data_IF_631075498158
#
_entry.id   IF_631075498158
#
_cell.length_a   1.000
_cell.length_b   1.000
_cell.length_c   1.000
_cell.angle_alpha   90.00
_cell.angle_beta   90.00
_cell.angle_gamma   90.00
#
_symmetry.space_group_name_H-M   'P 1'
#
loop_
_entity.id
_entity.type
_entity.pdbx_description
1 polymer ?
#
# COMPACT_ATOMS: atom_id res chain seq x y z
N UNK A 1 19.46 3.90 4.79
CA UNK A 1 19.73 3.25 3.68
C UNK A 1 18.48 2.70 2.83
N UNK A 2 18.61 1.76 1.81
CA UNK A 2 17.49 1.03 1.68
C UNK A 2 17.44 -0.28 2.11
N UNK A 3 18.03 -0.96 2.95
CA UNK A 3 18.24 -2.12 3.85
C UNK A 3 17.40 -1.34 5.17
N UNK A 4 16.75 0.06 5.13
CA UNK A 4 16.28 -0.04 6.46
C UNK A 4 14.55 -0.08 6.14
N UNK A 5 14.27 -0.01 4.61
CA UNK A 5 12.81 0.05 4.50
C UNK A 5 12.60 -1.19 4.45
N UNK A 6 13.31 -2.34 3.75
CA UNK A 6 12.52 -4.05 4.13
C UNK A 6 12.87 -4.74 5.47
N UNK A 7 14.20 -3.92 6.00
CA UNK A 7 14.02 -4.58 7.65
C UNK A 7 12.86 -3.75 8.66
N UNK A 8 12.58 -2.70 8.35
CA UNK A 8 11.11 -1.74 8.80
C UNK A 8 9.85 -2.30 8.38
N UNK A 9 9.46 -3.06 7.16
CA UNK A 9 8.56 -4.15 6.54
C UNK A 9 8.49 -5.44 7.06
N UNK A 10 9.90 -5.79 7.49
CA UNK A 10 9.62 -7.25 8.00
C UNK A 10 8.75 -7.52 9.31
N UNK A 11 7.75 -6.83 10.30
CA UNK A 11 7.33 -6.38 11.11
C UNK A 11 6.23 -6.23 10.96
N UNK A 12 5.13 -7.52 11.54
CA UNK A 12 3.48 -7.71 11.19
C UNK A 12 2.78 -6.34 11.59
N UNK A 13 3.28 -5.68 12.99
CA UNK A 13 2.99 -4.91 14.14
C UNK A 13 2.91 -3.53 13.21
N UNK A 14 4.47 -3.18 12.37
CA UNK A 14 4.73 -2.06 11.46
C UNK A 14 4.01 -2.32 10.24
N UNK A 15 3.88 -3.11 9.85
CA UNK A 15 3.17 -3.23 8.49
C UNK A 15 1.67 -3.15 9.09
N UNK A 16 0.88 -3.46 10.11
CA UNK A 16 -0.28 -3.28 9.94
C UNK A 16 -0.87 -1.63 10.87
N UNK A 17 0.13 -1.20 11.36
CA UNK A 17 0.41 0.45 11.30
C UNK A 17 -0.14 1.19 9.99
N UNK A 18 0.82 1.06 9.03
CA UNK A 18 1.07 1.12 7.33
C UNK A 18 -0.55 0.61 6.95
N UNK A 19 -1.02 -0.25 6.98
CA UNK A 19 -2.07 -0.68 6.71
C UNK A 19 -3.27 0.08 7.16
N UNK A 20 -3.59 0.87 8.66
CA UNK A 20 -4.26 1.20 9.17
C UNK A 20 -3.70 3.20 8.56
N UNK A 21 -2.90 3.50 8.36
CA UNK A 21 -2.09 4.71 7.06
C UNK A 21 -2.75 5.05 5.75
N UNK A 22 -2.09 3.73 5.09
CA UNK A 22 -2.92 3.52 4.08
C UNK A 22 -4.57 3.59 3.63
N UNK A 23 -5.64 3.52 5.21
CA UNK A 23 -6.76 3.68 5.39
C UNK A 23 -7.10 4.99 5.28
N UNK A 24 -6.09 5.57 6.41
CA UNK A 24 -6.76 6.71 6.76
C UNK A 24 -5.34 8.07 7.56
N UNK A 25 -4.45 9.14 6.35
CA UNK A 25 -3.75 9.40 6.44
C UNK A 25 -4.23 10.49 7.63
N UNK A 26 -2.36 10.76 7.97
CA UNK A 26 -2.57 12.01 9.15
C UNK A 26 -2.88 11.68 9.99
N UNK A 27 -2.89 10.69 11.11
CA UNK A 27 -3.35 9.89 12.72
C UNK A 27 -2.48 10.55 13.58
N UNK A 28 -3.05 11.16 14.76
CA UNK A 28 -2.32 10.76 16.12
C UNK A 28 -1.80 9.55 16.41
N UNK A 29 -1.05 9.45 16.98
CA UNK A 29 -0.32 8.48 18.10
C UNK A 29 -1.72 7.49 18.62
N UNK A 30 -2.42 8.52 19.33
CA UNK A 30 -3.86 7.79 20.16
C UNK A 30 -4.70 7.08 18.76
N UNK A 31 -5.35 8.14 17.78
CA UNK A 31 -5.72 7.29 16.88
C UNK A 31 -5.00 6.08 16.25
N UNK A 32 -4.16 5.90 15.83
CA UNK A 32 -3.41 4.42 15.55
C UNK A 32 -3.62 3.67 16.76
N UNK A 33 -2.81 3.99 17.55
CA UNK A 33 -3.33 2.78 19.18
C UNK A 33 -4.77 2.20 19.25
N UNK A 34 -5.57 3.25 18.99
CA UNK A 34 -7.43 3.10 18.61
C UNK A 34 -7.71 2.12 17.61
N UNK A 35 -6.78 2.39 16.46
CA UNK A 35 -7.34 1.41 15.52
C UNK A 35 -6.48 0.36 15.44
N UNK A 36 -5.48 0.06 15.64
CA UNK A 36 -4.83 -1.38 16.12
C UNK A 36 -5.49 -2.22 17.49
N UNK A 37 -6.56 -1.37 18.11
CA UNK A 37 -6.76 -2.55 19.26
C UNK A 37 -8.01 -2.63 18.31
N UNK A 38 -8.73 -1.71 17.70
CA UNK A 38 -10.17 -1.95 17.44
C UNK A 38 -10.48 -3.11 16.00
N UNK A 39 -9.15 -3.06 14.87
CA UNK A 39 -9.27 -3.53 13.65
C UNK A 39 -8.86 -4.77 13.40
N UNK A 40 -7.74 -4.91 14.52
CA UNK A 40 -6.58 -5.97 14.62
C UNK A 40 -6.18 -6.76 15.98
N UNK A 41 -7.32 -6.24 16.29
CA UNK A 41 -6.84 -6.91 18.53
C UNK A 41 -5.47 -6.41 18.90
N UNK A 42 -4.98 -5.72 18.62
CA UNK A 42 -3.60 -5.76 19.24
C UNK A 42 -3.52 -4.45 20.38
N UNK A 43 -3.57 -5.07 21.34
CA UNK A 43 -3.59 -3.91 22.32
C UNK A 43 -2.11 -4.05 22.76
N UNK A 44 -1.40 -2.86 22.82
CA UNK A 44 0.10 -2.80 22.54
C UNK A 44 -0.10 -1.20 22.95
N UNK A 45 1.24 -0.96 24.22
CA UNK A 45 1.33 0.43 24.67
C UNK A 45 1.75 1.42 23.95
N UNK A 46 1.60 2.55 24.26
CA UNK A 46 1.58 3.45 23.31
C UNK A 46 3.05 3.80 23.22
N UNK A 47 3.94 3.32 24.47
CA UNK A 47 5.70 3.57 24.05
C UNK A 47 6.45 2.12 22.82
N UNK A 48 5.44 1.29 23.01
CA UNK A 48 5.89 0.31 22.04
C UNK A 48 5.45 0.74 20.62
N UNK A 49 4.47 1.09 20.31
CA UNK A 49 3.90 2.00 18.80
C UNK A 49 4.52 3.08 18.24
N UNK A 50 4.82 3.96 19.74
CA UNK A 50 6.07 5.04 19.82
C UNK A 50 7.11 4.36 18.94
N UNK A 51 7.95 3.32 19.40
CA UNK A 51 9.10 2.48 18.84
C UNK A 51 9.12 2.17 17.50
N UNK A 52 7.76 1.50 17.38
CA UNK A 52 7.68 1.09 16.07
C UNK A 52 7.69 2.29 14.73
N UNK A 53 6.66 3.33 15.36
CA UNK A 53 6.85 4.30 14.51
C UNK A 53 8.16 5.21 14.56
N UNK A 54 9.00 4.95 15.19
CA UNK A 54 10.27 5.83 15.07
C UNK A 54 10.81 5.03 13.90
N UNK A 55 10.94 3.52 13.63
CA UNK A 55 11.59 2.60 12.81
C UNK A 55 10.94 3.02 11.80
N UNK A 56 9.48 3.12 11.68
CA UNK A 56 9.54 3.70 10.37
C UNK A 56 9.83 5.15 9.42
N UNK A 57 9.85 5.77 10.61
CA UNK A 57 10.04 7.30 10.48
C UNK A 57 11.58 7.22 10.07
N UNK A 58 12.31 6.92 10.58
CA UNK A 58 13.79 6.20 10.07
C UNK A 58 13.53 5.58 9.06
N UNK A 59 13.50 4.67 8.71
CA UNK A 59 12.85 4.31 7.17
C UNK A 59 12.30 5.32 6.04
N UNK A 60 12.15 6.55 6.74
CA UNK A 60 10.94 7.49 6.05
C UNK A 60 9.87 6.48 5.23
N UNK A 61 9.14 5.91 5.86
CA UNK A 61 8.20 5.08 5.15
C UNK A 61 6.64 5.60 6.32
N UNK A 62 7.43 7.01 7.04
CA UNK A 62 6.20 7.77 7.98
C UNK A 62 6.90 9.22 7.65
N UNK A 63 6.42 10.09 7.49
CA UNK A 63 6.93 11.45 8.13
C UNK A 63 5.83 11.76 8.98
N UNK A 64 6.21 13.04 9.76
CA UNK A 64 5.66 13.65 11.13
C UNK A 64 5.39 14.91 11.24
N UNK A 65 4.43 15.26 11.11
CA UNK A 65 4.39 17.02 11.27
C UNK A 65 4.03 17.31 12.67
N UNK A 66 3.63 18.63 13.12
CA UNK A 66 2.98 19.40 13.80
C UNK A 66 2.06 20.02 13.81
N UNK A 67 0.61 20.02 14.46
CA UNK A 67 -0.54 21.19 14.33
C UNK A 67 -0.90 21.24 15.28
N UNK A 68 -0.56 22.78 15.71
CA UNK A 68 -0.81 23.04 17.59
C UNK A 68 -0.28 22.12 18.16
N UNK A 69 -0.84 21.21 19.24
CA UNK A 69 -0.63 20.54 20.15
C UNK A 69 -0.18 19.00 20.04
N UNK A 70 -0.79 18.48 18.18
CA UNK A 70 -0.79 17.08 17.97
C UNK A 70 0.60 16.90 16.97
N UNK A 71 0.49 15.47 17.29
CA UNK A 71 2.10 15.37 16.19
C UNK A 71 0.96 13.81 15.60
N UNK A 72 0.67 14.39 14.28
CA UNK A 72 0.61 13.36 13.21
C UNK A 72 1.42 12.96 12.37
N UNK A 73 1.58 11.61 12.14
CA UNK A 73 1.66 10.39 11.35
C UNK A 73 1.51 10.29 9.79
N UNK A 74 1.86 10.88 8.90
CA UNK A 74 1.67 10.60 7.17
C UNK A 74 2.25 9.57 6.89
N UNK A 75 1.92 9.00 5.51
CA UNK A 75 2.35 7.62 5.43
C UNK A 75 3.18 8.23 4.06
N UNK A 76 4.64 7.73 3.41
CA UNK A 76 5.57 7.78 2.67
C UNK A 76 5.84 6.47 2.51
N UNK A 77 5.16 6.53 0.78
CA UNK A 77 5.24 5.12 -0.31
C UNK A 77 6.97 5.44 -0.96
N UNK A 78 7.48 6.96 -1.31
CA UNK A 78 8.46 7.10 -1.89
C UNK A 78 9.75 6.26 -1.90
N UNK A 79 9.84 6.00 -0.54
CA UNK A 79 11.37 4.83 -0.51
C UNK A 79 11.15 3.41 -1.09
N UNK A 80 9.38 2.81 -0.90
CA UNK A 80 9.33 1.54 -1.90
C UNK A 80 9.54 1.95 -3.22
N UNK A 81 8.81 3.14 -3.47
CA UNK A 81 8.52 2.89 -5.35
C UNK A 81 9.93 3.70 -5.68
N UNK A 82 10.65 3.84 -5.25
CA UNK A 82 11.87 3.74 -5.42
C UNK A 82 12.77 2.55 -5.53
N UNK A 83 12.72 1.02 -4.90
CA UNK A 83 12.77 -0.18 -4.92
C UNK A 83 12.47 -0.54 -5.98
N UNK A 84 10.80 -0.24 -5.99
CA UNK A 84 9.88 -1.34 -7.06
C UNK A 84 10.33 -0.35 -8.38
N UNK A 85 10.37 0.87 -8.79
CA UNK A 85 11.10 1.24 -10.04
C UNK A 85 12.12 0.43 -10.25
N UNK A 86 13.64 0.17 -9.46
CA UNK A 86 14.37 -0.29 -10.00
C UNK A 86 14.64 -1.59 -10.40
N UNK A 87 13.88 -2.38 -9.84
CA UNK A 87 13.85 -3.97 -9.79
C UNK A 87 12.79 -4.70 -10.59
N UNK A 88 11.31 -4.16 -10.54
CA UNK A 88 10.24 -4.63 -11.21
C UNK A 88 10.46 -3.85 -12.37
N UNK A 89 10.63 -4.56 -13.59
CA UNK A 89 9.85 -4.16 -14.44
C UNK A 89 8.07 -4.04 -14.74
N UNK A 90 7.60 -3.36 -15.48
CA UNK A 90 6.24 -3.39 -15.77
C UNK A 90 5.93 -4.32 -15.95
N UNK A 91 4.72 -4.57 -15.50
CA UNK A 91 3.97 -6.28 -15.79
C UNK A 91 3.69 -5.72 -17.15
N UNK A 92 4.01 -6.37 -18.10
CA UNK A 92 3.32 -6.22 -19.67
C UNK A 92 2.10 -6.62 -19.38
N UNK A 93 1.19 -5.65 -19.69
CA UNK A 93 0.05 -6.09 -19.41
C UNK A 93 -0.35 -7.18 -20.47
N UNK A 94 -0.59 -8.59 -19.92
CA UNK A 94 -0.55 -9.71 -20.67
C UNK A 94 -1.97 -9.20 -21.06
N UNK A 95 -2.19 -9.04 -22.59
CA UNK A 95 -3.03 -8.44 -23.16
C UNK A 95 -3.53 -9.97 -23.44
N UNK A 96 -4.44 -10.25 -22.47
CA UNK A 96 -5.49 -11.46 -22.93
C UNK A 96 -6.14 -10.41 -23.95
N UNK A 97 -5.95 -10.67 -25.33
CA UNK A 97 -6.75 -10.90 -26.68
C UNK A 97 -7.32 -12.32 -26.74
N UNK A 98 -8.44 -12.13 -25.68
CA UNK A 98 -9.72 -12.73 -26.02
C UNK A 98 -9.98 -12.75 -27.51
N UNK A 99 -9.58 -13.88 -28.01
CA UNK A 99 -9.64 -14.22 -29.15
C UNK A 99 -11.49 -14.24 -29.55
N UNK A 100 -12.08 -13.26 -30.03
CA UNK A 100 -13.45 -13.48 -29.93
C UNK A 100 -13.55 -15.04 -30.98
N UNK A 101 -14.76 -15.52 -30.68
CA UNK A 101 -15.43 -16.33 -31.89
C UNK A 101 -15.69 -15.90 -33.28
N UNK A 102 -14.89 -16.42 -33.92
CA UNK A 102 -15.33 -15.81 -35.80
C UNK A 102 -16.87 -16.37 -36.11
N UNK A 103 -17.59 -16.13 -35.89
CA UNK A 103 -19.07 -16.48 -36.61
C UNK A 103 -18.81 -16.18 -37.68
N UNK A 104 -18.41 -17.25 -38.24
CA UNK A 104 -18.60 -17.14 -39.71
C UNK A 104 -20.29 -17.93 -40.31
N UNK A 105 -20.64 -16.47 -40.38
CA UNK A 105 -22.30 -16.36 -41.15
C UNK A 105 -21.72 -15.04 -42.39
N UNK A 106 -21.98 -15.31 -44.19
CA UNK A 106 -22.68 -14.54 -44.61
C UNK A 106 -23.88 -15.54 -45.03
N UNK A 107 -24.97 -15.33 -44.91
CA UNK A 107 -26.14 -15.68 -45.97
C UNK A 107 -26.20 -14.92 -47.30
N UNK A 108 -26.20 -15.55 -48.50
CA UNK A 108 -26.70 -14.41 -49.38
C UNK A 108 -26.77 -14.94 -50.19
N UNK A 109 -27.98 -14.70 -51.16
CA UNK A 109 -28.92 -15.19 -52.03
C UNK A 109 -28.28 -14.74 -52.89
N UNK A 110 -28.60 -16.00 -54.18
CA UNK A 110 -28.24 -15.09 -55.55
C UNK A 110 -28.96 -16.05 -56.58
N UNK A 111 -30.00 -16.20 -57.08
CA UNK A 111 -31.16 -16.07 -58.30
C UNK A 111 -30.58 -16.22 -59.71
N UNK A 112 -30.73 -17.75 -60.07
CA UNK A 112 -31.45 -17.71 -60.88
C UNK A 112 -30.78 -17.27 -62.43
N UNK A 113 -30.57 -18.13 -63.47
CA UNK A 113 -32.13 -18.82 -64.37
C UNK A 113 -31.68 -20.26 -64.63
#
# INVERSE_FOLDING_TARGET
MEEDVFKALADPTRRRILDGLVERDGQTLYEICSRLLTRHGLGLSRQAISQHLAVLEAAGLVHTRRQGRYKFHDLDTAPLERVMTRWLRPAEADTLETEAPEADAPDATESTP
#
